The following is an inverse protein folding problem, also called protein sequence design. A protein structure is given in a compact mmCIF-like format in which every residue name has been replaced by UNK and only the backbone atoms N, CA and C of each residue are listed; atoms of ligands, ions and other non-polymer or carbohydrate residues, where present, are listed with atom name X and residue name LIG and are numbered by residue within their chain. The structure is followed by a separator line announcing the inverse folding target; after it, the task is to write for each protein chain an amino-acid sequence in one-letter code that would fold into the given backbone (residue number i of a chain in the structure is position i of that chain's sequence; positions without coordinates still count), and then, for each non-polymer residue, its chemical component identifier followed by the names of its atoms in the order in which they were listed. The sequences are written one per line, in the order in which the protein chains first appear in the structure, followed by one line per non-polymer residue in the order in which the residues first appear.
data_IF_791303667496
#
_entry.id   IF_791303667496
#
_cell.length_a   1.000
_cell.length_b   1.000
_cell.length_c   1.000
_cell.angle_alpha   90.00
_cell.angle_beta   90.00
_cell.angle_gamma   90.00
#
_symmetry.space_group_name_H-M   'P 1'
#
loop_
_entity.id
_entity.type
_entity.pdbx_description
1 polymer ?
#
# COMPACT_ATOMS: atom_id res chain seq x y z
N UNK A 1 7.85 3.13 42.47
CA UNK A 1 7.70 3.56 41.36
C UNK A 1 6.57 2.90 40.22
N UNK A 2 5.49 3.25 39.29
CA UNK A 2 4.20 2.04 39.34
C UNK A 2 5.09 2.08 37.83
N UNK A 3 5.24 0.50 37.64
CA UNK A 3 5.89 0.46 36.59
C UNK A 3 4.48 0.76 34.72
N UNK A 4 4.24 1.71 34.60
CA UNK A 4 3.57 2.17 33.53
C UNK A 4 4.29 1.47 31.74
N UNK A 5 3.78 0.21 31.44
CA UNK A 5 3.93 -0.50 30.64
C UNK A 5 3.43 0.37 29.68
N UNK A 6 3.96 1.23 28.83
CA UNK A 6 3.93 1.59 27.06
C UNK A 6 2.62 0.77 26.65
N UNK A 7 1.38 1.09 26.63
CA UNK A 7 0.51 0.31 25.29
C UNK A 7 1.19 0.17 24.09
N UNK A 8 1.68 -0.85 23.92
CA UNK A 8 1.93 -1.23 22.38
C UNK A 8 0.76 -0.47 21.06
N UNK A 9 1.25 -0.13 20.04
CA UNK A 9 0.79 0.29 18.93
C UNK A 9 -0.50 -0.96 18.29
N UNK A 10 -1.89 -0.66 18.40
CA UNK A 10 -2.61 -1.99 17.65
C UNK A 10 -2.35 -2.53 16.49
N UNK A 11 -1.79 -1.63 15.91
CA UNK A 11 -0.89 -1.89 14.06
C UNK A 11 0.37 -1.02 14.11
N UNK A 12 1.04 -1.97 13.72
CA UNK A 12 2.37 -1.73 13.50
C UNK A 12 3.30 -2.47 11.85
N UNK A 13 3.84 -1.85 11.27
CA UNK A 13 4.37 -2.45 9.65
C UNK A 13 5.49 -3.53 10.60
N UNK A 14 5.78 -4.42 10.06
CA UNK A 14 6.93 -5.23 10.46
C UNK A 14 7.70 -4.67 9.65
N UNK A 15 8.92 -5.12 9.68
CA UNK A 15 10.54 -5.09 8.81
C UNK A 15 10.53 -4.92 7.71
N UNK A 16 9.88 -6.23 7.18
CA UNK A 16 9.60 -6.26 5.93
C UNK A 16 8.72 -5.65 5.18
N UNK A 17 7.73 -5.03 5.61
CA UNK A 17 6.49 -3.77 4.95
C UNK A 17 7.17 -2.71 5.36
N UNK A 18 7.87 -2.28 6.26
CA UNK A 18 8.75 -1.43 6.23
C UNK A 18 9.93 -1.02 5.21
N UNK A 19 10.52 -1.92 4.96
CA UNK A 19 11.94 -2.11 3.90
C UNK A 19 11.04 -1.94 2.62
N UNK A 20 9.81 -2.63 2.21
CA UNK A 20 9.10 -2.72 0.81
C UNK A 20 8.74 -1.17 0.60
N UNK A 21 8.11 -0.48 1.68
CA UNK A 21 8.12 0.70 2.13
C UNK A 21 9.13 1.64 1.34
N UNK A 22 10.12 1.91 2.25
CA UNK A 22 11.30 2.53 1.67
C UNK A 22 11.91 2.13 0.48
N UNK A 23 11.99 1.59 0.32
CA UNK A 23 12.26 1.08 -1.17
C UNK A 23 11.20 1.11 -2.44
N UNK A 24 9.82 0.42 -2.00
CA UNK A 24 8.99 0.57 -2.74
C UNK A 24 8.51 2.57 -3.43
N UNK A 25 8.67 2.90 -2.24
CA UNK A 25 8.92 4.86 -2.31
C UNK A 25 9.95 5.36 -3.30
N UNK A 26 11.01 4.98 -3.32
CA UNK A 26 12.10 5.20 -3.96
C UNK A 26 12.38 5.01 -5.23
N UNK A 27 11.88 3.22 -5.87
CA UNK A 27 11.54 2.93 -7.05
C UNK A 27 10.56 3.73 -7.66
N UNK A 28 9.65 4.08 -7.19
CA UNK A 28 8.21 5.23 -7.58
C UNK A 28 8.56 6.37 -8.11
N UNK A 29 9.59 6.83 -6.90
CA UNK A 29 10.03 8.90 -7.60
C UNK A 29 11.03 8.45 -8.93
N UNK A 30 11.67 7.02 -8.84
CA UNK A 30 12.34 7.38 -10.08
C UNK A 30 11.31 6.88 -12.16
N UNK A 31 10.08 6.93 -11.24
CA UNK A 31 9.65 6.45 -12.22
C UNK A 31 8.51 7.77 -13.02
N UNK A 32 8.18 7.60 -14.40
CA UNK A 32 7.35 8.62 -15.13
C UNK A 32 5.99 8.67 -14.18
N UNK A 33 5.50 10.22 -13.67
CA UNK A 33 4.40 9.73 -12.85
C UNK A 33 4.58 9.89 -11.43
N UNK A 34 5.92 9.38 -11.35
CA UNK A 34 6.32 8.68 -9.61
C UNK A 34 5.98 9.27 -8.58
N UNK A 35 6.07 10.50 -8.24
CA UNK A 35 5.18 11.70 -7.44
C UNK A 35 3.67 11.49 -6.94
N UNK A 36 2.94 10.78 -7.84
CA UNK A 36 1.57 10.80 -8.13
C UNK A 36 1.54 9.51 -7.43
N UNK A 37 1.95 8.57 -7.63
CA UNK A 37 2.49 7.10 -7.39
C UNK A 37 2.58 7.22 -6.02
N UNK A 38 3.96 7.41 -5.40
CA UNK A 38 4.12 8.28 -4.16
C UNK A 38 3.34 9.04 -2.94
N UNK A 39 2.38 9.67 -3.66
CA UNK A 39 1.52 10.40 -2.89
C UNK A 39 0.46 9.37 -2.29
N UNK A 40 -0.29 8.69 -3.43
CA UNK A 40 -1.45 7.66 -2.85
C UNK A 40 -0.81 6.21 -2.32
N UNK A 41 0.85 6.09 -2.22
CA UNK A 41 0.85 5.02 -1.49
C UNK A 41 1.08 5.59 0.22
N UNK A 42 1.36 7.27 0.25
CA UNK A 42 1.15 7.22 1.68
C UNK A 42 -0.40 7.30 2.08
N UNK A 43 -1.32 7.51 1.24
CA UNK A 43 -2.49 7.19 1.66
C UNK A 43 -2.69 6.10 2.05
N UNK A 44 -2.50 5.02 1.35
CA UNK A 44 -2.67 3.63 1.80
C UNK A 44 -2.05 3.56 3.01
N UNK A 45 -0.89 3.87 3.67
CA UNK A 45 -0.56 3.95 5.08
C UNK A 45 -1.39 4.64 5.95
N UNK A 46 -1.89 6.01 5.18
CA UNK A 46 -2.85 6.53 6.25
C UNK A 46 -4.03 6.21 6.77
N UNK A 47 -4.35 5.72 5.83
CA UNK A 47 -5.96 4.61 6.00
C UNK A 47 -6.06 3.40 6.60
N UNK A 48 -4.42 2.61 6.44
CA UNK A 48 -4.66 1.69 7.27
C UNK A 48 -4.58 1.41 8.49
N UNK A 49 -3.76 2.81 9.03
CA UNK A 49 -4.01 3.77 10.33
C UNK A 49 -4.73 3.98 11.42
N UNK A 50 -5.87 4.44 10.17
CA UNK A 50 -7.16 5.34 10.39
C UNK A 50 -8.09 4.07 10.70
N UNK A 51 -7.75 2.43 9.74
CA UNK A 51 -8.84 1.69 9.99
C UNK A 51 -8.87 0.57 11.10
N UNK A 52 -9.71 0.13 11.35
CA UNK A 52 -10.22 -0.45 12.61
C UNK A 52 -9.84 -1.96 12.21
N UNK A 53 -9.99 -2.42 11.21
CA UNK A 53 -9.54 -3.72 10.72
C UNK A 53 -8.49 -4.28 11.38
N UNK A 54 -8.61 -5.20 11.78
CA UNK A 54 -7.22 -6.36 11.74
C UNK A 54 -6.60 -6.80 10.70
N UNK A 55 -6.09 -6.11 9.66
CA UNK A 55 -5.90 -6.89 8.48
C UNK A 55 -4.67 -6.44 8.16
N UNK A 56 -3.51 -7.21 7.67
CA UNK A 56 -2.06 -7.02 7.81
C UNK A 56 -1.96 -5.92 6.93
N UNK A 57 -1.00 -4.87 6.40
CA UNK A 57 -0.73 -4.02 5.58
C UNK A 57 -1.02 -4.20 4.27
N UNK A 58 -0.39 -5.55 3.80
CA UNK A 58 -0.13 -5.93 2.20
C UNK A 58 -1.76 -6.19 1.63
N UNK A 59 -2.28 -6.64 2.84
CA UNK A 59 -3.68 -7.21 2.17
C UNK A 59 -4.41 -5.82 2.28
N UNK A 60 -4.36 -5.28 3.19
CA UNK A 60 -4.91 -3.62 2.91
C UNK A 60 -5.02 -2.90 1.92
N UNK A 61 -3.97 -2.87 1.43
CA UNK A 61 -3.40 -1.93 0.33
C UNK A 61 -3.87 -2.44 -0.73
N UNK A 62 -3.42 -3.87 -1.28
CA UNK A 62 -4.10 -4.92 -2.17
C UNK A 62 -5.87 -4.40 -2.48
N UNK A 63 -6.50 -4.28 -1.33
CA UNK A 63 -7.68 -4.47 -1.33
C UNK A 63 -8.08 -2.42 -1.44
N UNK A 64 -7.38 -1.94 -0.86
CA UNK A 64 -6.94 -0.36 -1.43
C UNK A 64 -7.28 0.14 -2.67
N UNK A 65 -6.20 -0.64 -3.40
CA UNK A 65 -6.16 -0.99 -4.71
C UNK A 65 -7.03 -1.00 -5.52
N UNK A 66 -7.37 -2.04 -5.20
CA UNK A 66 -8.89 -2.77 -5.88
C UNK A 66 -10.16 -2.33 -6.33
N UNK A 67 -10.09 -1.23 -4.96
CA UNK A 67 -11.33 -0.87 -4.80
C UNK A 67 -11.23 0.85 -5.87
N UNK A 68 -9.91 0.92 -5.94
CA UNK A 68 -9.92 2.41 -7.26
C UNK A 68 -9.58 3.39 -6.38
N UNK A 69 -9.19 3.43 -5.06
CA UNK A 69 -8.96 4.57 -4.00
C UNK A 69 -7.91 5.10 -4.48
N UNK A 70 -7.21 4.71 -5.52
CA UNK A 70 -6.09 5.83 -6.37
C UNK A 70 -6.67 7.20 -7.14
N UNK A 71 -7.43 6.83 -7.76
CA UNK A 71 -8.51 8.26 -8.14
C UNK A 71 -7.74 8.65 -9.35
N UNK A 72 -6.01 7.98 -9.66
CA UNK A 72 -5.64 8.41 -10.67
C UNK A 72 -4.90 7.48 -11.81
N UNK A 73 -6.06 7.35 -13.04
CA UNK A 73 -4.51 5.93 -14.18
C UNK A 73 -3.25 5.83 -13.27
N UNK A 74 -1.98 6.14 -13.93
CA UNK A 74 -0.71 6.90 -13.37
C UNK A 74 -0.73 5.70 -12.43
N UNK A 75 -1.08 6.37 -10.98
CA UNK A 75 -0.76 5.87 -10.05
C UNK A 75 -1.56 4.64 -9.21
N UNK A 76 -2.35 4.14 -9.73
CA UNK A 76 -3.51 2.59 -9.91
C UNK A 76 -2.23 1.87 -10.54
N UNK A 77 -2.02 1.80 -12.27
CA UNK A 77 -0.95 1.02 -12.66
C UNK A 77 0.21 1.24 -11.97
N UNK A 78 1.08 2.03 -11.37
CA UNK A 78 2.44 2.23 -10.79
C UNK A 78 2.61 0.98 -9.20
N UNK A 79 1.24 1.17 -8.67
CA UNK A 79 1.12 0.74 -7.52
C UNK A 79 -0.06 -0.88 -7.30
N UNK A 80 -0.39 -1.15 -8.49
CA UNK A 80 -0.53 -2.11 -9.15
C UNK A 80 0.41 -3.39 -9.40
N UNK A 81 1.63 -2.39 -10.25
CA UNK A 81 2.63 -3.16 -10.36
C UNK A 81 3.31 -2.96 -9.06
N UNK A 82 3.63 -2.57 -8.28
CA UNK A 82 4.61 -2.54 -7.61
C UNK A 82 3.92 -3.48 -6.28
N UNK A 83 2.67 -3.58 -5.92
CA UNK A 83 2.41 -4.63 -4.76
C UNK A 83 1.96 -6.23 -5.78
N UNK A 84 2.12 -6.07 -7.08
CA UNK A 84 2.45 -7.24 -8.00
C UNK A 84 0.34 -7.83 -8.21
N UNK A 85 -0.28 -6.85 -8.20
CA UNK A 85 -1.47 -7.12 -8.78
C UNK A 85 -1.66 -7.38 -10.02
N UNK A 86 -2.25 -8.38 -11.10
CA UNK A 86 -2.30 -7.83 -12.33
C UNK A 86 -2.61 -6.70 -12.71
N UNK A 87 -2.68 -6.05 -13.70
CA UNK A 87 -2.16 -4.90 -14.26
C UNK A 87 -3.69 -4.91 -15.40
N UNK A 88 -3.96 -5.72 -15.70
CA UNK A 88 -4.70 -6.61 -17.12
C UNK A 88 -5.85 -6.84 -16.53
N UNK A 89 -7.33 -6.56 -16.99
CA UNK A 89 -8.62 -6.58 -17.51
C UNK A 89 -8.37 -8.14 -18.31
N UNK A 90 -7.74 -8.60 -18.80
CA UNK A 90 -8.15 -9.52 -20.01
C UNK A 90 -9.09 -10.26 -19.71
N UNK A 91 -10.28 -10.27 -20.49
CA UNK A 91 -11.19 -11.64 -20.81
C UNK A 91 -10.79 -12.35 -21.50
N UNK A 92 -9.88 -13.33 -20.90
CA UNK A 92 -9.84 -14.93 -21.33
C UNK A 92 -8.48 -15.76 -20.85
N UNK A 93 -8.18 -16.38 -20.42
CA UNK A 93 -8.21 -17.42 -20.41
C UNK A 93 -9.04 -18.20 -19.76
N UNK A 94 -9.64 -18.59 -21.55
CA UNK A 94 -11.21 -19.42 -21.71
C UNK A 94 -10.61 -19.88 -23.64
N UNK A 95 -9.67 -21.25 -23.46
CA UNK A 95 -9.43 -21.72 -24.21
C UNK A 95 -8.19 -22.71 -23.77
#
# INVERSE_FOLDING_TARGET
MSNVTAALPRKSLTSVECKFLKVGNRMLLEQNNGRIASAALMDIVADWHAARANVGFEQFAKGWITEGNAKNKHADKLLRDLFGLDTDPTPRRAA
#
